data_IF_943216504050
#
_entry.id   IF_943216504050
#
_cell.length_a   1.000
_cell.length_b   1.000
_cell.length_c   1.000
_cell.angle_alpha   90.00
_cell.angle_beta   90.00
_cell.angle_gamma   90.00
#
_symmetry.space_group_name_H-M   'P 1'
#
loop_
_entity.id
_entity.type
_entity.pdbx_description
1 polymer ?
#
# COMPACT_ATOMS: atom_id res chain seq x y z
N UNK A 1 -4.55 6.89 2.03
CA UNK A 1 -4.02 7.56 1.35
C UNK A 1 -2.93 7.03 0.98
N UNK A 2 -2.63 6.48 -0.31
CA UNK A 2 -1.51 6.36 -1.12
C UNK A 2 -0.31 7.55 -1.33
N UNK A 3 0.85 6.95 -1.54
CA UNK A 3 1.70 8.57 -1.49
C UNK A 3 1.90 8.24 -3.42
N UNK A 4 2.13 9.47 -3.81
CA UNK A 4 2.38 9.95 -4.65
C UNK A 4 3.63 9.14 -5.47
N UNK A 5 4.73 8.38 -4.75
CA UNK A 5 5.73 7.27 -5.19
C UNK A 5 5.15 5.90 -5.57
N UNK A 6 3.68 5.95 -4.88
CA UNK A 6 3.10 4.29 -4.64
C UNK A 6 2.17 4.33 -6.13
N UNK A 7 1.75 5.25 -6.15
CA UNK A 7 1.61 5.66 -7.73
C UNK A 7 1.77 5.34 -8.68
N UNK A 8 3.19 6.25 -8.44
CA UNK A 8 4.04 6.04 -9.79
C UNK A 8 4.79 4.18 -10.10
N UNK A 9 4.66 3.96 -8.92
CA UNK A 9 5.25 2.20 -8.97
C UNK A 9 3.99 2.05 -9.94
N UNK A 10 2.83 1.94 -9.24
CA UNK A 10 1.34 1.29 -10.42
C UNK A 10 1.85 1.84 -11.65
N UNK A 11 2.19 2.91 -11.69
CA UNK A 11 2.05 3.26 -13.23
C UNK A 11 3.38 2.51 -13.83
N UNK A 12 4.46 2.22 -13.07
CA UNK A 12 5.80 1.95 -13.70
C UNK A 12 4.92 -0.08 -14.03
N UNK A 13 4.46 -0.53 -13.57
CA UNK A 13 3.95 -1.76 -13.23
C UNK A 13 3.67 -2.24 -14.81
N UNK A 14 2.18 -1.29 -14.99
CA UNK A 14 1.26 -1.15 -16.31
C UNK A 14 2.10 -0.89 -17.15
N UNK A 15 2.86 -0.05 -16.84
CA UNK A 15 4.25 0.76 -18.05
C UNK A 15 4.75 -0.54 -18.76
N UNK A 16 5.50 -1.27 -17.70
CA UNK A 16 6.00 -2.95 -17.88
C UNK A 16 5.44 -3.42 -18.62
N UNK A 17 4.38 -4.06 -18.13
CA UNK A 17 3.61 -4.81 -18.80
C UNK A 17 2.87 -4.24 -20.55
N UNK A 18 2.44 -3.30 -20.41
CA UNK A 18 2.40 -2.54 -21.71
C UNK A 18 3.70 -2.78 -22.48
N UNK A 19 4.49 -2.46 -22.47
CA UNK A 19 5.78 -2.28 -23.36
C UNK A 19 6.57 -3.97 -23.52
N UNK A 20 6.51 -4.87 -22.28
CA UNK A 20 6.24 -5.89 -23.01
C UNK A 20 5.70 -6.99 -23.38
N UNK A 21 4.09 -6.41 -23.13
CA UNK A 21 3.43 -7.26 -24.31
C UNK A 21 2.73 -6.72 -25.40
N UNK A 22 3.07 -7.42 -26.65
CA UNK A 22 2.76 -6.74 -27.92
C UNK A 22 1.03 -6.82 -28.04
N UNK A 23 0.51 -7.59 -26.85
CA UNK A 23 -1.49 -7.81 -27.35
C UNK A 23 -1.89 -6.50 -26.22
N UNK A 24 -1.72 -5.74 -25.14
CA UNK A 24 -2.02 -5.19 -24.31
C UNK A 24 -2.30 -3.70 -24.97
N UNK A 25 -3.48 -3.49 -25.19
CA UNK A 25 -3.91 -1.98 -25.37
C UNK A 25 -3.96 -0.66 -24.47
N UNK A 26 -4.06 0.17 -24.91
CA UNK A 26 -3.88 1.24 -23.72
C UNK A 26 -5.15 1.59 -22.65
N UNK A 27 -6.39 0.83 -23.54
CA UNK A 27 -7.43 0.77 -22.77
C UNK A 27 -7.60 -0.23 -21.52
N UNK A 28 -7.28 -1.02 -21.85
CA UNK A 28 -7.03 -2.86 -21.10
C UNK A 28 -5.87 -2.56 -19.97
N UNK A 29 -4.62 -1.73 -20.64
CA UNK A 29 -3.82 -1.68 -19.59
C UNK A 29 -4.10 -0.62 -18.41
N UNK A 30 -4.87 0.47 -18.80
CA UNK A 30 -5.22 1.65 -17.79
C UNK A 30 -6.47 0.73 -16.92
N UNK A 31 -7.60 -0.08 -17.30
CA UNK A 31 -8.05 -0.46 -16.37
C UNK A 31 -7.48 -1.72 -15.52
N UNK A 32 -6.64 -2.47 -15.91
CA UNK A 32 -5.50 -3.47 -15.14
C UNK A 32 -4.63 -2.31 -14.31
N UNK A 33 -3.94 -1.62 -14.43
CA UNK A 33 -3.65 -0.63 -13.06
C UNK A 33 -4.85 -0.25 -12.19
N UNK A 34 -5.86 0.30 -12.60
CA UNK A 34 -6.36 0.78 -11.65
C UNK A 34 -7.21 -0.28 -10.81
N UNK A 35 -7.57 -1.63 -11.62
CA UNK A 35 -7.86 -2.62 -10.41
C UNK A 35 -7.08 -3.07 -9.47
N UNK A 36 -5.94 -3.26 -10.15
CA UNK A 36 -4.67 -3.29 -9.33
C UNK A 36 -4.48 -2.72 -8.23
N UNK A 37 -4.53 -1.27 -8.05
CA UNK A 37 -4.68 -0.18 -7.45
C UNK A 37 -5.88 -0.32 -6.34
N UNK A 38 -6.86 -0.71 -6.45
CA UNK A 38 -8.50 -1.07 -6.13
C UNK A 38 -7.97 -2.44 -5.38
N UNK A 39 -7.17 -3.18 -5.67
CA UNK A 39 -7.14 -4.39 -4.82
C UNK A 39 -6.21 -4.13 -3.55
N UNK A 40 -5.31 -3.22 -3.02
CA UNK A 40 -4.91 -2.75 -1.93
C UNK A 40 -6.02 -2.43 -0.76
N UNK A 41 -6.96 -2.43 -1.33
CA UNK A 41 -8.22 -2.15 -0.14
C UNK A 41 -8.34 -2.93 -0.10
N UNK A 42 -8.85 -4.41 -0.73
CA UNK A 42 -9.20 -5.60 -0.68
C UNK A 42 -7.93 -6.59 0.33
N UNK A 43 -7.15 -6.33 0.30
CA UNK A 43 -6.12 -6.96 1.28
C UNK A 43 -6.06 -6.06 2.35
N UNK A 44 -6.23 -4.86 2.57
CA UNK A 44 -6.72 -3.99 3.97
C UNK A 44 -7.92 -4.65 4.66
N UNK A 45 -8.64 -5.04 4.14
CA UNK A 45 -10.09 -5.97 4.37
C UNK A 45 -9.49 -7.39 4.85
N UNK A 46 -8.94 -7.33 4.50
CA UNK A 46 -8.19 -9.07 4.57
C UNK A 46 -7.56 -9.01 6.21
N UNK A 47 -6.57 -8.11 6.30
CA UNK A 47 -6.06 -7.50 7.13
C UNK A 47 -7.01 -7.35 8.64
N UNK A 48 -7.90 -6.52 8.28
CA UNK A 48 -8.94 -6.15 9.14
C UNK A 48 -9.69 -7.19 9.74
N UNK A 49 -10.18 -8.33 8.73
CA UNK A 49 -11.14 -9.22 8.96
C UNK A 49 -9.71 -10.12 10.10
N UNK A 50 -8.87 -10.51 9.70
CA UNK A 50 -7.64 -11.14 10.54
C UNK A 50 -8.04 -11.05 11.71
N UNK A 51 -7.67 -9.49 12.53
CA UNK A 51 -7.90 -9.31 13.81
C UNK A 51 -9.08 -9.39 13.96
N UNK A 52 -9.92 -9.35 13.90
CA UNK A 52 -11.62 -9.89 14.18
C UNK A 52 -11.67 -11.35 14.10
N UNK A 53 -10.93 -12.51 13.45
CA UNK A 53 -11.00 -13.60 13.71
C UNK A 53 -9.92 -13.90 14.78
N UNK A 54 -9.49 -13.80 15.16
CA UNK A 54 -8.34 -13.44 16.63
C UNK A 54 -8.55 -13.31 17.50
N UNK A 55 -9.77 -12.54 17.58
CA UNK A 55 -10.67 -12.14 18.89
C UNK A 55 -11.88 -12.85 18.65
N UNK A 56 -12.29 -13.67 17.77
CA UNK A 56 -13.39 -14.65 17.90
C UNK A 56 -12.94 -15.92 18.26
N UNK A 57 -11.35 -16.46 17.60
CA UNK A 57 -10.87 -17.37 18.14
C UNK A 57 -10.43 -17.08 19.85
N UNK A 58 -10.33 -15.98 20.40
CA UNK A 58 -10.07 -16.26 21.78
C UNK A 58 -11.50 -15.82 22.34
N UNK A 59 -12.30 -15.70 21.89
CA UNK A 59 -13.73 -15.66 22.54
C UNK A 59 -14.30 -17.62 22.61
N UNK A 60 -14.05 -18.11 21.06
CA UNK A 60 -14.34 -19.26 21.47
C UNK A 60 -13.25 -20.29 23.06
N UNK A 61 -11.97 -20.23 22.52
CA UNK A 61 -11.02 -20.60 23.14
C UNK A 61 -11.17 -20.52 25.12
N UNK A 62 -12.24 -19.41 25.36
CA UNK A 62 -12.88 -19.29 26.74
C UNK A 62 -14.33 -20.05 27.06
N UNK A 63 -14.85 -19.97 25.95
CA UNK A 63 -16.24 -20.56 25.87
C UNK A 63 -15.70 -22.44 26.13
N UNK A 64 -14.40 -23.15 25.27
CA UNK A 64 -14.73 -23.93 25.50
C UNK A 64 -13.72 -24.16 26.93
N UNK A 65 -13.25 -23.10 27.70
CA UNK A 65 -12.58 -23.09 28.86
C UNK A 65 -13.57 -23.82 29.58
N UNK A 66 -14.77 -23.03 30.16
CA UNK A 66 -15.81 -23.09 30.69
C UNK A 66 -16.07 -24.45 30.40
N UNK A 67 -16.36 -25.06 29.50
CA UNK A 67 -17.00 -26.27 29.26
C UNK A 67 -15.91 -27.77 29.33
N UNK A 68 -14.89 -26.95 30.18
CA UNK A 68 -13.90 -28.15 30.56
C UNK A 68 -14.48 -29.35 31.89
N UNK A 69 -13.95 -30.60 31.58
CA UNK A 69 -14.69 -31.43 32.61
C UNK A 69 -14.00 -31.00 33.94
N UNK A 70 -12.79 -30.71 34.39
CA UNK A 70 -11.97 -29.64 35.39
C UNK A 70 -11.59 -28.78 34.83
N UNK A 71 -12.43 -27.38 35.09
CA UNK A 71 -12.31 -25.83 34.78
C UNK A 71 -11.08 -25.42 35.95
N UNK A 72 -9.89 -25.16 35.68
CA UNK A 72 -9.09 -24.40 36.36
C UNK A 72 -9.66 -22.47 36.62
N UNK A 73 -9.49 -21.79 37.71
CA UNK A 73 -10.07 -20.85 38.46
C UNK A 73 -9.96 -19.53 36.92
N UNK A 74 -9.11 -19.81 36.47
CA UNK A 74 -8.89 -18.59 35.27
C UNK A 74 -10.05 -18.93 34.06
N UNK A 75 -10.29 -20.42 33.91
CA UNK A 75 -11.19 -21.23 33.15
C UNK A 75 -12.82 -20.32 33.60
N UNK A 76 -13.36 -20.55 34.83
CA UNK A 76 -14.62 -20.46 35.21
C UNK A 76 -14.12 -18.71 35.39
N UNK A 77 -13.28 -17.79 35.73
CA UNK A 77 -13.15 -16.19 35.46
C UNK A 77 -12.68 -15.72 34.89
N UNK A 78 -12.60 -16.01 33.31
CA UNK A 78 -11.71 -15.68 32.26
C UNK A 78 -11.36 -13.94 32.73
N UNK A 79 -9.92 -13.44 32.14
CA UNK A 79 -9.52 -12.39 31.80
C UNK A 79 -10.16 -11.83 30.61
N UNK A 80 -11.64 -11.51 30.48
CA UNK A 80 -12.29 -11.18 29.57
C UNK A 80 -11.49 -9.60 28.25
N UNK A 81 -10.25 -8.70 28.85
CA UNK A 81 -10.16 -7.55 28.31
C UNK A 81 -9.83 -7.61 27.14
N UNK A 82 -9.03 -8.39 26.65
CA UNK A 82 -9.07 -8.79 24.85
C UNK A 82 -10.12 -8.72 23.87
N UNK A 83 -11.38 -9.22 24.46
CA UNK A 83 -12.30 -9.86 24.11
C UNK A 83 -13.60 -9.07 24.07
N UNK A 84 -13.35 -7.72 25.47
CA UNK A 84 -13.79 -6.55 25.04
C UNK A 84 -13.54 -5.24 24.49
N UNK A 85 -12.78 -5.84 24.07
CA UNK A 85 -11.13 -4.51 23.34
C UNK A 85 -12.49 -3.70 22.25
N UNK A 86 -12.75 -2.35 22.83
CA UNK A 86 -13.56 -1.47 22.37
C UNK A 86 -13.23 -1.21 21.36
N UNK A 87 -11.89 -0.94 20.51
CA UNK A 87 -11.73 -0.24 19.28
C UNK A 87 -12.21 -1.84 18.13
N UNK A 88 -11.85 -2.95 18.89
CA UNK A 88 -12.19 -4.17 17.73
C UNK A 88 -13.74 -4.12 17.73
N UNK A 89 -14.20 -4.42 18.35
CA UNK A 89 -16.11 -3.78 18.54
C UNK A 89 -16.11 -2.98 17.49
N UNK A 90 -15.43 -1.60 17.58
CA UNK A 90 -15.83 -0.53 16.56
C UNK A 90 -15.56 -1.05 15.01
N UNK A 91 -14.40 -1.97 14.96
CA UNK A 91 -14.25 -2.40 13.78
C UNK A 91 -15.20 -2.80 12.82
N UNK A 92 -15.79 -4.13 14.16
CA UNK A 92 -16.70 -5.02 13.88
C UNK A 92 -18.01 -5.09 13.33
N UNK A 93 -18.77 -3.34 13.96
CA UNK A 93 -19.73 -2.65 13.55
C UNK A 93 -19.74 -1.72 12.44
N UNK A 94 -18.29 -1.36 12.28
CA UNK A 94 -18.63 -0.92 11.40
C UNK A 94 -19.29 -0.75 9.67
N UNK A 95 -20.32 -0.19 9.30
CA UNK A 95 -21.40 -0.86 8.24
C UNK A 95 -20.04 -1.10 6.81
N UNK A 96 -19.82 0.15 6.09
CA UNK A 96 -18.68 0.12 4.97
C UNK A 96 -17.96 -1.20 5.39
N UNK A 97 -16.70 -1.25 6.60
CA UNK A 97 -16.71 -2.31 6.74
C UNK A 97 -16.77 -3.57 5.92
N UNK A 98 -17.96 -3.85 6.89
CA UNK A 98 -18.89 -5.22 6.53
C UNK A 98 -19.40 -5.22 5.03
N UNK A 99 -19.82 -4.21 4.61
CA UNK A 99 -20.31 -4.42 3.15
C UNK A 99 -18.89 -4.74 2.54
N UNK A 100 -17.89 -3.80 2.33
CA UNK A 100 -16.61 -4.49 2.17
C UNK A 100 -16.24 -5.97 1.72
N UNK A 101 -16.25 -6.14 3.05
CA UNK A 101 -15.56 -7.50 3.64
C UNK A 101 -17.03 -8.62 2.91
N UNK A 102 -17.99 -8.44 2.59
CA UNK A 102 -18.74 -9.31 1.51
C UNK A 102 -19.01 -8.99 0.50
N UNK A 103 -18.93 -7.76 -0.27
CA UNK A 103 -18.55 -7.17 -1.90
C UNK A 103 -17.02 -8.41 -2.36
N UNK A 104 -15.95 -8.77 -1.01
CA UNK A 104 -14.95 -8.68 -1.05
C UNK A 104 -14.94 -10.27 -1.19
N UNK A 105 -15.88 -10.78 -0.65
CA UNK A 105 -15.69 -12.56 -0.03
C UNK A 105 -14.95 -13.34 0.67
N UNK A 106 -14.59 -11.87 1.65
CA UNK A 106 -13.36 -12.55 2.52
C UNK A 106 -13.79 -13.94 3.47
N UNK A 107 -13.17 -15.07 3.07
CA UNK A 107 -13.68 -15.79 4.32
C UNK A 107 -12.15 -16.22 4.75
N UNK A 108 -11.96 -17.19 6.00
CA UNK A 108 -11.01 -17.72 7.00
C UNK A 108 -11.23 -19.32 7.08
N UNK A 109 -12.14 -19.57 6.99
CA UNK A 109 -12.61 -21.25 6.70
C UNK A 109 -11.13 -22.14 6.92
N UNK A 110 -10.93 -22.18 5.47
CA UNK A 110 -9.89 -23.26 5.36
C UNK A 110 -8.46 -22.36 6.29
N UNK A 111 -8.48 -21.79 6.81
CA UNK A 111 -6.96 -20.92 7.26
C UNK A 111 -7.40 -20.52 9.26
N UNK A 112 -7.80 -22.01 9.76
CA UNK A 112 -7.93 -22.01 11.32
C UNK A 112 -6.26 -22.37 11.85
N UNK A 113 -5.50 -23.30 11.26
CA UNK A 113 -4.25 -23.05 11.38
C UNK A 113 -3.52 -21.88 11.61
N UNK A 114 -3.61 -21.06 10.75
CA UNK A 114 -2.94 -19.44 10.31
C UNK A 114 -3.63 -18.75 11.76
N UNK A 115 -4.85 -18.37 11.96
CA UNK A 115 -5.44 -17.85 13.43
C UNK A 115 -5.00 -18.44 14.20
N UNK A 116 -4.80 -20.03 14.70
CA UNK A 116 -4.39 -20.13 15.78
C UNK A 116 -3.32 -20.02 15.84
N UNK A 117 -2.29 -20.18 15.11
CA UNK A 117 -0.79 -20.12 15.17
C UNK A 117 -0.78 -18.40 15.42
N UNK A 118 -1.13 -17.71 14.94
CA UNK A 118 -0.74 -15.98 15.31
C UNK A 118 -1.84 -16.01 16.35
N UNK A 119 -2.71 -16.32 17.07
CA UNK A 119 -3.33 -16.44 18.09
C UNK A 119 -2.10 -16.67 19.53
N UNK A 120 -1.59 -17.71 19.26
CA UNK A 120 -0.60 -18.48 20.31
C UNK A 120 0.89 -17.22 20.06
N UNK A 121 1.11 -16.52 19.62
CA UNK A 121 2.52 -15.70 19.55
C UNK A 121 1.79 -14.37 19.97
N UNK A 122 0.52 -13.86 19.65
CA UNK A 122 -0.23 -12.55 20.24
C UNK A 122 0.13 -13.12 21.97
N UNK A 123 -0.77 -14.19 22.30
CA UNK A 123 -0.70 -14.41 23.53
C UNK A 123 0.21 -14.56 24.65
N UNK A 124 1.70 -15.46 23.66
CA UNK A 124 2.84 -15.23 24.18
C UNK A 124 3.51 -13.90 24.11
N UNK A 125 3.44 -13.20 23.67
CA UNK A 125 4.10 -11.86 23.69
C UNK A 125 4.21 -10.70 24.50
N UNK A 126 4.86 -10.02 25.03
CA UNK A 126 5.72 -8.98 26.23
C UNK A 126 3.97 -7.90 25.95
N UNK A 127 3.81 -7.86 25.10
CA UNK A 127 2.32 -6.64 24.10
C UNK A 127 1.26 -7.07 24.90
N UNK A 128 1.34 -8.45 24.62
CA UNK A 128 -0.13 -9.36 25.46
C UNK A 128 -0.15 -8.81 26.45
N UNK A 129 0.25 -9.56 27.30
CA UNK A 129 0.70 -9.80 28.61
C UNK A 129 0.68 -8.89 29.74
N UNK A 130 1.44 -7.81 29.36
CA UNK A 130 1.49 -5.95 29.76
C UNK A 130 0.05 -5.50 29.55
N UNK A 131 -0.67 -5.38 28.13
CA UNK A 131 -1.95 -5.49 28.37
C UNK A 131 -3.03 -5.72 28.96
N UNK A 132 -3.27 -7.20 29.04
CA UNK A 132 -4.10 -7.82 29.81
C UNK A 132 -3.55 -7.43 31.45
N UNK A 133 -2.56 -7.22 32.11
CA UNK A 133 -2.44 -6.78 33.31
C UNK A 133 -2.24 -4.98 33.51
N UNK A 134 -2.64 -4.81 32.75
CA UNK A 134 -2.52 -3.08 32.75
C UNK A 134 -3.64 -2.66 33.31
N UNK A 135 -3.82 -1.82 34.52
CA UNK A 135 -5.31 -1.20 34.40
C UNK A 135 -5.98 0.13 33.58
N UNK A 136 -5.29 0.64 32.24
CA UNK A 136 -5.57 0.99 31.27
C UNK A 136 -7.19 0.47 30.67
N UNK A 137 -8.20 0.80 31.06
CA UNK A 137 -9.37 0.32 31.04
C UNK A 137 -10.14 1.65 29.57
N UNK A 138 -9.81 1.80 28.74
CA UNK A 138 -10.37 2.99 27.97
C UNK A 138 -9.99 2.32 26.57
N UNK A 139 -10.62 3.32 25.19
CA UNK A 139 -10.50 2.75 23.73
C UNK A 139 -9.27 3.21 23.55
N UNK A 140 -8.78 4.86 24.12
CA UNK A 140 -7.43 4.75 23.39
C UNK A 140 -5.99 3.60 23.75
N UNK A 141 -6.02 2.62 24.96
CA UNK A 141 -5.52 1.97 24.80
C UNK A 141 -5.51 0.92 24.31
N UNK A 142 -6.86 0.44 24.71
CA UNK A 142 -7.28 -0.68 23.15
C UNK A 142 -6.76 -0.45 22.06
N UNK A 143 -6.85 0.29 21.31
CA UNK A 143 -6.56 0.94 20.37
C UNK A 143 -4.89 0.65 19.80
N UNK A 144 -4.22 1.44 20.88
CA UNK A 144 -2.58 1.01 21.20
C UNK A 144 -2.47 0.42 21.72
N UNK A 145 -3.33 -0.77 21.90
CA UNK A 145 -2.58 -2.17 21.97
C UNK A 145 -2.82 -3.07 20.76
N UNK A 146 -3.67 -2.83 19.85
CA UNK A 146 -4.17 -3.33 18.32
C UNK A 146 -2.87 -2.72 17.39
N UNK A 147 -2.71 -1.26 17.78
CA UNK A 147 -1.43 -0.91 16.87
C UNK A 147 -0.11 -1.24 16.84
N UNK A 148 0.22 -2.32 18.22
CA UNK A 148 1.36 -2.41 18.42
C UNK A 148 1.12 -4.40 17.73
N UNK A 149 0.27 -4.76 18.38
CA UNK A 149 -0.29 -6.47 18.08
C UNK A 149 0.06 -5.89 16.12
N UNK A 150 -0.65 -5.43 15.94
CA UNK A 150 -0.67 -5.15 14.46
C UNK A 150 0.66 -5.00 13.38
N UNK A 151 1.28 -3.72 14.14
CA UNK A 151 3.03 -3.70 13.35
C UNK A 151 3.83 -4.49 13.91
N UNK A 152 3.89 -4.49 15.20
CA UNK A 152 5.06 -5.47 15.37
C UNK A 152 4.91 -7.62 15.33
N UNK A 153 3.56 -7.89 15.33
CA UNK A 153 3.78 -9.37 15.44
C UNK A 153 2.95 -9.49 13.46
N UNK A 154 1.74 -8.85 13.81
CA UNK A 154 0.65 -9.31 12.31
C UNK A 154 1.25 -9.11 11.02
N UNK A 155 1.97 -7.40 10.77
CA UNK A 155 2.40 -7.19 9.45
C UNK A 155 3.44 -8.18 8.96
N UNK A 156 4.28 -9.01 10.19
CA UNK A 156 5.45 -9.74 9.24
C UNK A 156 5.14 -11.01 9.83
N UNK A 157 4.12 -11.40 9.92
CA UNK A 157 4.01 -12.81 10.67
C UNK A 157 4.33 -14.22 8.86
N UNK A 158 4.49 -14.44 8.78
CA UNK A 158 5.34 -15.36 7.82
C UNK A 158 4.07 -15.85 7.32
N UNK A 159 3.67 -16.93 8.08
CA UNK A 159 2.24 -17.78 7.04
C UNK A 159 1.45 -16.59 6.89
N UNK A 160 0.76 -15.54 7.23
CA UNK A 160 0.21 -14.36 6.44
C UNK A 160 0.13 -14.06 5.64
N UNK A 161 1.82 -13.69 5.15
CA UNK A 161 2.24 -13.08 4.23
C UNK A 161 2.28 -14.30 3.46
N UNK A 162 2.75 -15.51 3.34
CA UNK A 162 2.46 -16.20 2.29
C UNK A 162 0.79 -16.70 1.70
N UNK A 163 0.10 -16.65 2.51
CA UNK A 163 -1.23 -16.64 2.22
C UNK A 163 -1.77 -15.28 1.57
N UNK A 164 -1.28 -14.23 1.64
CA UNK A 164 -1.74 -13.16 0.58
C UNK A 164 -1.59 -13.43 -0.22
N UNK A 165 0.29 -13.67 -0.53
CA UNK A 165 0.69 -13.84 -1.85
C UNK A 165 0.64 -15.32 -3.09
N UNK A 166 -0.35 -16.48 -2.40
CA UNK A 166 -0.88 -17.45 -2.75
C UNK A 166 -2.17 -16.80 -3.09
N UNK A 167 -3.33 -16.11 -2.55
CA UNK A 167 -4.50 -15.49 -2.46
C UNK A 167 -4.82 -14.67 -3.68
N UNK A 168 -3.93 -13.53 -4.01
CA UNK A 168 -3.23 -12.83 -5.49
C UNK A 168 -2.49 -11.98 -5.31
N UNK A 169 -1.49 -12.36 -6.93
CA UNK A 169 -0.85 -11.82 -7.42
C UNK A 169 -0.21 -10.24 -6.84
N UNK A 170 -1.25 -9.74 -7.00
CA UNK A 170 -0.72 -8.29 -7.16
C UNK A 170 -0.69 -7.79 -5.56
N UNK A 171 -0.79 -9.02 -4.38
CA UNK A 171 -0.95 -8.51 -2.95
C UNK A 171 1.05 -8.21 -2.52
N UNK A 172 1.70 -9.18 -3.71
CA UNK A 172 3.05 -9.16 -2.83
C UNK A 172 3.98 -8.18 -2.92
N UNK A 173 3.43 -7.46 -4.26
CA UNK A 173 4.52 -6.10 -4.43
C UNK A 173 3.72 -4.81 -3.08
N UNK A 174 2.55 -5.03 -2.51
CA UNK A 174 1.61 -4.31 -2.26
C UNK A 174 1.55 -4.52 -0.53
N UNK A 175 2.11 -5.11 0.13
CA UNK A 175 1.74 -5.97 1.68
C UNK A 175 2.32 -5.00 2.60
N UNK A 176 3.49 -4.51 2.21
CA UNK A 176 4.08 -3.48 2.93
C UNK A 176 3.11 -1.96 2.76
N UNK A 177 2.74 -1.76 1.48
CA UNK A 177 1.88 -0.66 1.85
C UNK A 177 0.61 -0.67 2.31
N UNK A 178 -0.37 -1.94 2.19
CA UNK A 178 -1.10 -2.23 2.96
C UNK A 178 -1.20 -2.23 4.46
N UNK A 179 0.31 -2.61 4.93
CA UNK A 179 0.22 -2.87 6.31
C UNK A 179 0.65 -1.22 6.70
N UNK A 180 0.96 -0.47 6.10
CA UNK A 180 1.21 1.23 6.53
C UNK A 180 -0.08 1.61 6.45
N UNK A 181 -1.26 1.18 5.45
CA UNK A 181 -2.28 2.08 5.39
C UNK A 181 -3.26 1.35 6.35
N UNK A 182 -3.46 0.58 6.61
CA UNK A 182 -3.84 -0.49 7.67
C UNK A 182 -3.48 0.41 8.96
N UNK A 183 -2.38 0.24 9.47
CA UNK A 183 -1.27 1.74 10.24
C UNK A 183 -2.19 2.77 10.90
N UNK A 184 -1.80 3.47 9.32
CA UNK A 184 -2.80 4.70 9.25
C UNK A 184 -3.99 4.69 9.64
N UNK A 185 -4.89 3.83 8.99
CA UNK A 185 -6.24 3.91 9.22
C UNK A 185 -6.92 3.65 10.68
N UNK A 186 -6.07 2.35 11.37
CA UNK A 186 -6.23 1.91 12.80
C UNK A 186 -5.94 3.49 13.47
N UNK A 187 -4.66 4.18 13.23
CA UNK A 187 -4.25 5.52 14.42
C UNK A 187 -5.27 6.91 14.04
N UNK A 188 -5.73 6.66 12.65
CA UNK A 188 -6.91 7.70 12.49
C UNK A 188 -8.21 7.69 13.16
N UNK A 189 -8.61 6.09 13.42
CA UNK A 189 -9.75 5.95 13.79
C UNK A 189 -10.32 6.88 15.28
N UNK A 190 -11.17 7.42 15.72
CA UNK A 190 -11.65 7.70 17.51
C UNK A 190 -12.48 7.32 17.41
N UNK A 191 -12.52 7.33 19.31
CA UNK A 191 -13.68 6.95 20.09
C UNK A 191 -15.08 7.92 19.77
N UNK A 192 -15.62 8.78 19.36
CA UNK A 192 -16.24 9.22 18.84
C UNK A 192 -17.10 9.15 17.30
N UNK A 193 -16.45 7.93 16.60
CA UNK A 193 -17.10 7.80 15.33
C UNK A 193 -18.28 6.68 15.30
N UNK A 194 -19.11 6.71 15.02
CA UNK A 194 -20.31 5.79 14.39
C UNK A 194 -19.94 4.85 13.42
N UNK A 195 -21.06 3.90 13.50
CA UNK A 195 -20.78 2.66 12.69
C UNK A 195 -21.25 3.65 11.16
N UNK A 196 -21.41 4.41 11.10
CA UNK A 196 -21.47 4.95 9.58
C UNK A 196 -20.51 5.17 8.80
N UNK A 197 -19.34 5.54 9.77
CA UNK A 197 -18.51 6.38 9.17
C UNK A 197 -17.14 5.52 7.62
N UNK A 198 -17.28 6.42 6.87
CA UNK A 198 -16.48 5.08 5.80
C UNK A 198 -15.36 4.95 5.96
N UNK A 199 -14.44 4.10 5.73
CA UNK A 199 -13.22 3.91 5.64
C UNK A 199 -12.46 4.97 4.65
N UNK A 200 -11.60 5.69 4.76
CA UNK A 200 -10.40 6.54 4.29
C UNK A 200 -10.05 6.16 2.85
N UNK A 201 -10.36 6.76 1.77
CA UNK A 201 -9.67 6.51 0.49
C UNK A 201 -8.47 6.49 0.17
N UNK A 202 -8.29 5.51 -0.49
CA UNK A 202 -7.11 4.66 -1.10
C UNK A 202 -6.46 6.24 -1.72
N UNK A 203 -6.75 6.90 -2.80
CA UNK A 203 -6.49 8.48 -3.27
C UNK A 203 -7.16 9.38 -2.12
N UNK A 204 -5.64 10.14 -2.10
CA UNK A 204 -5.67 11.68 -1.21
C UNK A 204 -6.60 12.52 -1.71
N UNK A 205 -7.49 12.22 -0.63
CA UNK A 205 -8.98 13.33 -0.70
C UNK A 205 -8.89 14.90 0.10
N UNK A 206 -7.91 14.60 0.64
CA UNK A 206 -8.26 15.82 2.39
C UNK A 206 -7.13 16.89 1.52
N UNK A 207 -7.45 18.19 1.74
CA UNK A 207 -7.45 19.48 1.12
C UNK A 207 -6.90 19.39 0.02
N UNK A 208 -7.38 19.11 -1.05
CA UNK A 208 -7.62 19.02 -2.34
C UNK A 208 -8.97 19.71 -2.86
N UNK A 209 -9.03 20.69 -3.97
CA UNK A 209 -9.84 21.23 -4.61
C UNK A 209 -10.22 20.14 -5.17
N UNK A 210 -9.69 19.00 -6.16
CA UNK A 210 -9.84 17.75 -6.89
C UNK A 210 -9.74 16.42 -6.07
N UNK A 211 -11.18 15.34 -5.92
CA UNK A 211 -10.97 14.30 -4.87
C UNK A 211 -10.52 13.19 -6.05
N UNK A 212 -10.55 13.28 -7.30
CA UNK A 212 -9.88 12.28 -7.94
C UNK A 212 -8.53 12.76 -8.53
N UNK A 213 -7.52 13.79 -8.10
CA UNK A 213 -6.64 14.24 -8.56
C UNK A 213 -5.31 13.15 -8.57
N UNK A 214 -5.49 12.28 -7.84
CA UNK A 214 -4.67 11.20 -7.16
C UNK A 214 -4.52 10.27 -8.83
N UNK A 215 -6.23 10.05 -9.20
CA UNK A 215 -6.28 9.03 -10.11
C UNK A 215 -6.19 9.83 -11.55
N UNK A 216 -6.35 11.13 -11.25
CA UNK A 216 -6.03 11.53 -12.34
C UNK A 216 -4.71 11.81 -12.91
N UNK A 217 -3.79 12.16 -11.75
CA UNK A 217 -2.41 11.38 -12.09
C UNK A 217 -1.57 10.34 -12.28
N UNK A 218 -2.39 9.79 -11.81
CA UNK A 218 -1.92 7.70 -12.31
C UNK A 218 -2.17 7.84 -13.90
N UNK A 219 -3.43 7.87 -14.15
CA UNK A 219 -3.71 7.87 -15.50
C UNK A 219 -3.13 8.34 -16.65
N UNK A 220 -3.00 10.02 -15.96
CA UNK A 220 -2.15 10.97 -17.02
C UNK A 220 -0.92 10.23 -17.28
N UNK A 221 -0.28 9.92 -16.30
CA UNK A 221 1.45 9.70 -16.40
C UNK A 221 1.14 8.29 -17.16
N UNK A 222 0.53 7.65 -17.00
CA UNK A 222 0.51 5.94 -17.72
C UNK A 222 0.22 6.14 -19.52
N UNK A 223 -0.96 7.26 -19.93
CA UNK A 223 -1.30 7.97 -20.82
C UNK A 223 0.07 8.10 -21.66
N UNK A 224 0.05 9.38 -21.11
CA UNK A 224 1.35 9.98 -21.54
C UNK A 224 2.49 9.71 -21.85
N UNK A 225 2.86 8.80 -20.78
CA UNK A 225 4.22 7.87 -21.10
C UNK A 225 4.07 7.12 -22.55
N UNK A 226 3.05 6.59 -22.73
CA UNK A 226 2.55 5.43 -24.13
C UNK A 226 2.60 6.21 -25.31
N UNK A 227 1.77 7.14 -24.46
CA UNK A 227 1.93 8.52 -26.22
C UNK A 227 2.54 8.57 -26.75
N UNK A 228 3.65 9.50 -25.67
CA UNK A 228 5.33 10.06 -26.12
C UNK A 228 6.20 9.30 -26.16
N UNK A 229 5.89 8.07 -26.24
CA UNK A 229 6.97 7.16 -25.98
C UNK A 229 7.88 7.09 -26.97
N UNK A 230 8.12 7.09 -28.55
CA UNK A 230 8.84 7.50 -29.58
C UNK A 230 9.16 8.31 -29.46
N UNK A 231 8.95 9.84 -28.54
CA UNK A 231 9.83 11.15 -29.00
C UNK A 231 10.71 11.00 -27.78
N UNK A 232 10.27 10.08 -26.69
CA UNK A 232 10.83 9.69 -25.08
C UNK A 232 12.47 9.11 -25.67
N UNK A 233 12.25 8.05 -26.72
CA UNK A 233 13.09 6.88 -27.43
C UNK A 233 14.15 7.62 -27.59
N UNK A 234 13.42 8.42 -28.85
CA UNK A 234 14.41 9.54 -29.89
C UNK A 234 15.45 10.55 -28.69
N UNK A 235 15.09 11.12 -27.51
CA UNK A 235 15.43 12.00 -27.11
C UNK A 235 16.56 11.00 -26.07
N UNK A 236 15.95 10.03 -25.73
CA UNK A 236 17.26 9.13 -24.73
C UNK A 236 18.43 8.44 -25.57
N UNK A 237 18.03 8.21 -26.71
CA UNK A 237 18.80 7.34 -27.70
C UNK A 237 20.05 8.69 -28.02
N UNK A 238 19.79 10.13 -28.22
CA UNK A 238 20.17 10.86 -28.48
C UNK A 238 21.75 11.28 -27.23
N UNK A 239 21.65 10.88 -25.89
CA UNK A 239 22.02 10.97 -24.99
C UNK A 239 22.99 9.79 -24.95
N UNK A 240 22.49 7.99 -25.39
CA UNK A 240 23.07 7.11 -25.22
C UNK A 240 23.97 6.65 -25.93
N UNK A 241 24.41 7.89 -26.70
CA UNK A 241 25.69 7.08 -27.75
C UNK A 241 26.65 6.17 -27.82
N UNK A 242 27.21 6.97 -26.34
CA UNK A 242 28.41 6.29 -25.63
C UNK A 242 27.87 5.01 -24.93
N UNK A 243 26.55 4.37 -24.58
CA UNK A 243 26.21 3.42 -24.25
C UNK A 243 25.62 2.50 -25.13
N UNK A 244 26.41 0.83 -24.97
CA UNK A 244 25.33 0.08 -25.70
C UNK A 244 23.88 -0.05 -25.10
N UNK A 245 23.25 0.45 -26.24
CA UNK A 245 21.74 0.53 -25.95
C UNK A 245 20.95 -1.44 -25.91
N UNK A 246 21.31 -2.17 -26.14
CA UNK A 246 21.08 -3.36 -26.37
C UNK A 246 21.41 -3.97 -24.79
N UNK A 247 22.21 -3.04 -23.84
CA UNK A 247 22.28 -3.63 -22.75
C UNK A 247 21.28 -2.78 -21.46
N UNK A 248 20.77 -1.76 -22.01
CA UNK A 248 20.18 -0.63 -21.30
C UNK A 248 19.04 -1.72 -20.50
N UNK A 249 18.64 -1.80 -19.39
CA UNK A 249 17.28 -2.58 -18.85
C UNK A 249 16.15 -1.65 -19.10
N UNK A 250 15.32 -2.27 -19.56
CA UNK A 250 13.81 -2.21 -20.24
C UNK A 250 13.56 -1.35 -19.10
N UNK A 251 13.66 -1.58 -17.58
CA UNK A 251 13.02 -0.57 -16.61
C UNK A 251 13.93 0.68 -16.76
N UNK A 252 14.74 0.86 -16.89
CA UNK A 252 15.68 2.26 -16.74
C UNK A 252 14.77 2.92 -17.71
N UNK A 253 14.54 2.18 -19.42
CA UNK A 253 13.95 3.21 -20.08
C UNK A 253 12.62 3.69 -19.68
N UNK A 254 11.99 2.56 -18.91
CA UNK A 254 10.51 3.33 -18.58
C UNK A 254 11.04 3.96 -17.63
N UNK A 255 11.55 4.06 -16.83
CA UNK A 255 11.55 5.16 -15.62
C UNK A 255 11.97 6.15 -15.99
N UNK A 256 12.77 6.18 -17.03
CA UNK A 256 13.49 7.64 -17.68
C UNK A 256 12.47 8.50 -18.62
N UNK A 257 11.39 7.02 -19.32
CA UNK A 257 9.78 7.87 -20.30
C UNK A 257 9.23 8.72 -19.07
N UNK A 258 8.81 7.86 -17.61
CA UNK A 258 8.00 8.67 -17.18
C UNK A 258 8.01 9.60 -16.06
N UNK A 259 9.81 10.02 -15.89
CA UNK A 259 10.36 11.14 -15.38
C UNK A 259 10.35 12.16 -16.37
N UNK A 260 10.33 11.79 -17.98
CA UNK A 260 10.36 13.04 -19.01
C UNK A 260 8.73 13.48 -19.12
N UNK A 261 7.74 12.47 -19.08
CA UNK A 261 6.68 12.49 -18.90
C UNK A 261 6.10 13.51 -17.67
N UNK A 262 6.65 13.31 -16.38
CA UNK A 262 6.10 14.29 -15.04
C UNK A 262 6.94 15.51 -15.37
N UNK A 263 7.91 15.83 -15.98
CA UNK A 263 8.43 16.88 -16.33
C UNK A 263 7.98 18.02 -17.32
N UNK A 264 7.58 17.16 -18.37
CA UNK A 264 6.51 17.95 -19.29
C UNK A 264 5.38 17.97 -19.08
N UNK A 265 4.48 17.01 -18.65
CA UNK A 265 3.35 17.19 -18.35
C UNK A 265 2.57 17.96 -17.06
N UNK A 266 3.55 17.55 -15.86
CA UNK A 266 2.95 18.46 -14.54
C UNK A 266 3.77 19.18 -14.18
N UNK A 267 3.58 20.38 -14.25
CA UNK A 267 3.92 21.77 -14.10
C UNK A 267 3.94 22.08 -12.85
N UNK A 268 2.95 21.18 -12.08
CA UNK A 268 3.03 21.69 -10.65
C UNK A 268 3.78 20.58 -9.36
N UNK A 269 4.50 19.65 -10.51
CA UNK A 269 6.02 18.71 -9.54
C UNK A 269 7.10 19.40 -9.56
N UNK A 270 7.93 19.49 -8.82
CA UNK A 270 9.30 20.70 -9.15
C UNK A 270 10.43 19.07 -9.96
N UNK A 271 11.68 19.76 -10.40
CA UNK A 271 12.15 19.29 -11.11
C UNK A 271 12.83 18.58 -10.29
N UNK A 272 13.54 18.94 -8.80
CA UNK A 272 14.34 18.26 -7.97
C UNK A 272 13.51 16.80 -7.45
N UNK A 273 12.43 17.21 -7.33
CA UNK A 273 11.16 16.11 -6.45
C UNK A 273 10.65 15.11 -7.15
N UNK A 274 11.02 15.18 -8.99
CA UNK A 274 10.57 14.22 -9.99
C UNK A 274 11.64 13.31 -9.56
N UNK A 275 12.99 14.07 -9.80
CA UNK A 275 14.46 13.27 -10.32
C UNK A 275 14.45 12.27 -8.96
N UNK A 276 14.41 13.26 -7.68
CA UNK A 276 14.58 12.34 -6.45
C UNK A 276 14.01 11.05 -6.35
N UNK A 277 12.89 10.88 -7.18
CA UNK A 277 11.68 10.33 -6.95
C UNK A 277 12.06 8.90 -7.54
N UNK A 278 12.52 9.45 -9.02
CA UNK A 278 12.63 8.29 -10.31
C UNK A 278 13.97 7.84 -10.06
N UNK A 279 14.75 7.95 -9.44
CA UNK A 279 15.89 7.47 -9.12
C UNK A 279 15.97 6.64 -7.98
N UNK A 280 15.40 7.12 -7.00
CA UNK A 280 14.85 5.76 -5.89
C UNK A 280 14.02 5.03 -6.02
N UNK A 281 13.02 4.83 -6.90
CA UNK A 281 12.19 3.87 -7.90
C UNK A 281 13.53 2.89 -8.53
N UNK A 282 14.79 3.45 -9.37
CA UNK A 282 15.35 2.31 -9.74
C UNK A 282 16.49 1.65 -8.67
N UNK A 283 16.56 1.94 -7.56
CA UNK A 283 17.04 1.10 -6.36
C UNK A 283 16.46 0.13 -6.64
N UNK A 284 14.77 -0.22 -6.66
CA UNK A 284 14.27 -1.61 -5.84
C UNK A 284 14.00 -1.87 -7.04
N UNK A 285 13.68 -1.38 -8.19
CA UNK A 285 12.83 -2.54 -9.59
C UNK A 285 13.91 -2.80 -10.72
N UNK A 286 15.49 -1.87 -10.03
CA UNK A 286 16.37 -2.24 -11.59
C UNK A 286 18.04 -2.40 -10.91
N UNK A 287 18.61 -2.62 -11.77
CA UNK A 287 20.36 -2.94 -11.51
C UNK A 287 20.89 -2.11 -10.52
N UNK A 288 21.57 -2.15 -9.44
CA UNK A 288 22.75 -1.88 -9.17
C UNK A 288 23.11 -0.38 -9.34
N UNK A 289 23.66 -0.52 -10.73
CA UNK A 289 24.22 0.51 -11.71
C UNK A 289 22.90 1.72 -12.12
N UNK A 290 21.69 0.91 -12.59
CA UNK A 290 20.54 1.64 -12.56
C UNK A 290 20.62 3.22 -12.24
N UNK A 291 21.08 3.44 -10.91
CA UNK A 291 20.80 4.63 -10.46
C UNK A 291 21.56 5.56 -10.89
N UNK A 292 23.07 5.38 -11.12
CA UNK A 292 23.71 6.54 -11.65
C UNK A 292 23.85 6.84 -12.98
N UNK A 293 23.22 5.87 -13.94
CA UNK A 293 22.61 5.93 -15.68
C UNK A 293 21.59 6.78 -15.73
N UNK A 294 20.29 6.58 -14.67
CA UNK A 294 19.22 7.16 -14.77
C UNK A 294 19.73 9.05 -14.50
N UNK A 295 20.43 8.82 -13.42
CA UNK A 295 20.62 10.02 -13.37
C UNK A 295 21.69 10.60 -14.34
N UNK A 296 22.81 10.42 -14.53
CA UNK A 296 23.49 10.91 -15.62
C UNK A 296 22.49 11.00 -16.94
N UNK A 297 21.15 10.23 -17.74
CA UNK A 297 20.32 10.71 -18.56
C UNK A 297 19.40 12.10 -18.40
N UNK A 298 19.16 12.13 -16.95
CA UNK A 298 18.09 12.44 -16.70
C UNK A 298 18.30 13.89 -16.52
N UNK A 299 19.54 14.04 -15.88
CA UNK A 299 20.55 15.41 -16.08
C UNK A 299 20.75 16.08 -17.15
N UNK A 300 21.28 15.23 -18.40
CA UNK A 300 21.65 15.90 -19.91
C UNK A 300 20.20 16.04 -20.56
N UNK A 301 19.35 15.45 -20.36
CA UNK A 301 17.74 15.65 -20.99
C UNK A 301 17.17 17.41 -20.55
N UNK A 302 17.13 17.06 -18.79
CA UNK A 302 16.74 18.57 -18.25
C UNK A 302 17.47 19.54 -19.19
N UNK A 303 18.72 19.50 -18.93
CA UNK A 303 19.63 20.87 -19.87
C UNK A 303 18.57 21.16 -21.04
N UNK A 304 18.65 19.90 -21.96
CA UNK A 304 18.39 20.23 -23.42
C UNK A 304 16.41 21.40 -23.40
N UNK A 305 15.71 20.45 -22.21
CA UNK A 305 14.80 21.00 -22.33
C UNK A 305 14.63 21.87 -22.41
N UNK A 306 15.32 22.62 -20.84
CA UNK A 306 15.30 24.15 -20.43
C UNK A 306 16.08 24.75 -21.53
N UNK A 307 17.32 24.78 -22.68
CA UNK A 307 17.16 25.01 -23.55
C UNK A 307 16.56 25.61 -24.54
N UNK A 308 15.16 24.42 -24.96
CA UNK A 308 14.45 24.43 -25.36
C UNK A 308 13.02 25.19 -24.95
N UNK A 309 13.26 25.56 -24.00
CA UNK A 309 12.36 26.23 -23.41
C UNK A 309 10.44 25.29 -22.93
N UNK A 310 10.91 23.89 -22.83
CA UNK A 310 10.03 23.08 -22.88
C UNK A 310 9.78 22.41 -21.24
N UNK A 311 10.49 23.02 -20.66
CA UNK A 311 10.37 22.95 -19.17
C UNK A 311 9.77 24.13 -18.46
N UNK A 312 8.35 23.93 -18.47
CA UNK A 312 7.42 24.92 -17.70
C UNK A 312 7.01 24.28 -16.00
N UNK A 313 7.41 24.69 -15.06
CA UNK A 313 6.89 24.61 -13.43
C UNK A 313 6.23 25.42 -13.09
N UNK A 314 5.87 25.57 -12.12
CA UNK A 314 4.52 26.14 -11.55
C UNK A 314 4.59 25.92 -10.46
N UNK A 315 5.09 26.20 -9.50
CA UNK A 315 5.05 25.98 -7.92
C UNK A 315 6.05 26.70 -6.69
N UNK A 316 5.73 26.38 -5.70
CA UNK A 316 6.09 27.31 -4.70
C UNK A 316 7.84 27.32 -4.28
N UNK A 317 8.44 25.97 -4.78
CA UNK A 317 9.37 25.75 -4.49
C UNK A 317 10.60 26.18 -5.44
N UNK A 318 10.23 27.30 -6.43
CA UNK A 318 11.08 28.23 -7.44
C UNK A 318 11.38 29.44 -7.05
N UNK A 319 10.95 29.34 -5.39
CA UNK A 319 11.98 30.81 -5.18
C UNK A 319 12.83 30.35 -3.85
N UNK A 320 13.81 29.73 -4.56
CA UNK A 320 14.86 29.48 -3.66
C UNK A 320 16.14 29.96 -3.49
#
# INVERSE_FOLDING_TARGET
MLSRRHLRIKALQALYAYFISDSIDLPVGEKNMLNSTGKIYELITYQFSFLLEIKKFAERRIEEGKKKFYPTKEDLDPNTKFIDNRFLKQLAENRDYIRKKNAYKVNWHDEEVIIRKLYLEVCSSEIYVNYMKSDTDNYYGDKAFILKVFRDIIAYFPSLTSFYEEKNIYWADDIDTANALTLKIIKGMKASEDEFQPQPSLYNIDGKADPDEDKKFLIKLYHKTILKSKEFEAMIANKTKNWEIDRIATLDIILIKMALTEFLEFSSIPEKVTMNEYIELSKFYSTPKSRVFINGILDKLIIDLKKQKKLVKIGRGLIG
#
